data_IF_919996648659
#
_entry.id   IF_919996648659
#
_cell.length_a   1.000
_cell.length_b   1.000
_cell.length_c   1.000
_cell.angle_alpha   90.00
_cell.angle_beta   90.00
_cell.angle_gamma   90.00
#
_symmetry.space_group_name_H-M   'P 1'
#
loop_
_entity.id
_entity.type
_entity.pdbx_description
1 polymer ?
#
# COMPACT_ATOMS: atom_id res chain seq x y z
N UNK A 1 33.52 18.48 49.54
CA UNK A 1 32.29 17.70 48.16
C UNK A 1 32.91 17.19 46.92
N UNK A 2 32.88 15.45 46.90
CA UNK A 2 33.77 15.43 45.83
C UNK A 2 32.93 15.24 44.65
N UNK A 3 32.92 16.05 43.21
CA UNK A 3 31.72 15.96 42.55
C UNK A 3 31.88 14.73 41.40
N UNK A 4 31.23 13.76 41.84
CA UNK A 4 31.05 12.47 41.12
C UNK A 4 31.18 13.08 39.42
N UNK A 5 31.64 12.48 38.50
CA UNK A 5 31.30 12.62 37.23
C UNK A 5 30.29 11.85 36.68
N UNK A 6 29.06 12.54 36.06
CA UNK A 6 28.64 11.54 35.56
C UNK A 6 28.58 11.42 34.08
N UNK A 7 28.01 10.50 32.96
CA UNK A 7 28.39 9.98 31.96
C UNK A 7 26.73 9.67 31.41
N UNK A 8 26.84 10.53 30.17
CA UNK A 8 25.83 10.22 29.37
C UNK A 8 25.71 9.36 28.43
N UNK A 9 24.48 8.79 27.90
CA UNK A 9 24.13 8.07 26.27
C UNK A 9 24.21 9.17 25.61
N UNK A 10 25.14 8.94 24.39
CA UNK A 10 24.40 9.76 23.15
C UNK A 10 23.20 9.76 21.99
N UNK A 11 22.88 8.53 22.46
CA UNK A 11 22.01 8.05 21.85
C UNK A 11 20.42 8.41 22.51
N UNK A 12 20.22 8.64 23.52
CA UNK A 12 19.08 8.22 24.19
C UNK A 12 19.09 9.25 25.23
N UNK A 13 19.92 9.94 25.82
CA UNK A 13 20.39 10.54 26.99
C UNK A 13 20.96 9.72 28.44
N UNK A 14 20.16 8.92 28.63
CA UNK A 14 20.23 7.84 30.10
C UNK A 14 22.04 8.48 30.68
N UNK A 15 21.71 8.57 32.07
CA UNK A 15 23.11 8.84 32.83
C UNK A 15 23.43 7.92 33.25
N UNK A 16 24.69 7.25 33.61
CA UNK A 16 25.92 6.34 34.53
C UNK A 16 26.34 6.90 35.08
N UNK A 17 26.23 5.90 36.40
CA UNK A 17 27.50 6.13 37.57
C UNK A 17 28.51 5.84 37.01
N UNK A 18 29.28 4.64 36.16
CA UNK A 18 30.77 4.88 35.28
C UNK A 18 30.39 4.98 34.03
N UNK A 19 31.64 4.55 33.95
CA UNK A 19 32.09 4.86 31.90
C UNK A 19 31.78 2.76 31.27
N UNK A 20 31.69 2.59 32.56
CA UNK A 20 31.61 0.87 31.97
C UNK A 20 30.22 0.61 32.31
N UNK A 21 29.41 1.36 32.73
CA UNK A 21 27.67 1.44 33.11
C UNK A 21 27.47 1.53 31.72
N UNK A 22 28.03 2.71 30.89
CA UNK A 22 27.52 3.58 29.63
C UNK A 22 28.10 2.33 28.92
N UNK A 23 29.03 1.84 29.05
CA UNK A 23 29.73 1.08 27.51
C UNK A 23 28.40 -0.39 27.33
N UNK A 24 28.38 -0.67 28.73
CA UNK A 24 27.66 -1.70 28.66
C UNK A 24 26.19 -1.71 27.74
N UNK A 25 25.76 -0.30 28.56
CA UNK A 25 24.18 0.12 27.89
C UNK A 25 24.17 0.13 26.58
N UNK A 26 25.55 0.83 25.80
CA UNK A 26 25.45 0.56 24.75
C UNK A 26 25.96 -0.10 24.08
N UNK A 27 26.46 -1.18 24.27
CA UNK A 27 26.43 -2.48 24.17
C UNK A 27 25.46 -3.52 24.26
N UNK A 28 24.55 -3.57 24.33
CA UNK A 28 23.22 -4.08 24.43
C UNK A 28 22.72 -4.85 25.81
N UNK A 29 23.52 -4.95 26.77
CA UNK A 29 23.00 -5.57 27.79
C UNK A 29 21.67 -5.13 28.71
N UNK A 30 20.52 -5.76 28.46
CA UNK A 30 19.34 -5.56 28.62
C UNK A 30 19.21 -5.63 30.08
N UNK A 31 19.88 -5.78 30.97
CA UNK A 31 20.33 -5.34 32.34
C UNK A 31 20.19 -3.65 32.67
N UNK A 32 21.00 -2.87 31.82
CA UNK A 32 21.09 -1.52 31.55
C UNK A 32 20.28 -0.82 30.52
N UNK A 33 18.74 -1.37 30.13
CA UNK A 33 18.48 -0.80 28.95
C UNK A 33 19.15 -0.50 27.72
N UNK A 34 20.02 -1.62 27.60
CA UNK A 34 20.54 -1.62 26.27
C UNK A 34 20.00 -1.15 24.85
N UNK A 35 21.06 -0.63 24.27
CA UNK A 35 20.35 -0.88 22.69
C UNK A 35 21.02 -2.12 21.96
N UNK A 36 19.62 -3.06 22.62
CA UNK A 36 20.02 -4.62 21.29
C UNK A 36 20.01 -4.28 19.78
N UNK A 37 20.96 -4.26 19.22
CA UNK A 37 20.96 -4.44 17.40
C UNK A 37 21.60 -3.54 16.88
N UNK A 38 22.76 -2.40 17.94
CA UNK A 38 23.47 -1.91 16.83
C UNK A 38 25.22 -2.90 16.50
N UNK A 39 25.45 -3.68 17.07
CA UNK A 39 26.58 -4.14 17.79
C UNK A 39 27.23 -5.51 16.75
N UNK A 40 26.60 -6.13 15.78
CA UNK A 40 27.01 -7.06 15.20
C UNK A 40 27.56 -6.55 13.82
N UNK A 41 29.22 -6.53 13.65
CA UNK A 41 30.04 -6.45 12.59
C UNK A 41 29.88 -7.66 11.31
N UNK A 42 29.56 -8.52 11.96
CA UNK A 42 29.04 -9.59 10.62
C UNK A 42 28.00 -9.29 9.81
N UNK A 43 27.71 -7.95 9.01
CA UNK A 43 27.09 -7.96 8.31
C UNK A 43 27.35 -8.73 6.91
N UNK A 44 27.12 -8.84 6.17
CA UNK A 44 26.95 -9.18 4.91
C UNK A 44 27.34 -7.71 4.49
N UNK A 45 28.36 -7.56 3.41
CA UNK A 45 28.49 -6.13 3.20
C UNK A 45 27.50 -5.75 2.44
N UNK A 46 27.06 -4.32 2.85
CA UNK A 46 26.08 -4.17 2.63
C UNK A 46 25.63 -4.07 0.85
N UNK A 47 24.59 -5.08 -0.02
CA UNK A 47 24.63 -4.55 -0.81
C UNK A 47 24.13 -3.40 -1.67
N UNK A 48 24.93 -2.83 -2.12
CA UNK A 48 25.24 -1.65 -2.81
C UNK A 48 23.74 -0.97 -3.16
N UNK A 49 23.00 -0.34 -2.31
CA UNK A 49 22.01 0.64 -2.13
C UNK A 49 22.27 1.36 -3.56
N UNK A 50 21.33 0.74 -4.82
CA UNK A 50 21.69 1.81 -5.85
C UNK A 50 21.15 3.26 -5.34
N UNK A 51 21.99 4.01 -5.86
CA UNK A 51 21.99 4.90 -5.76
C UNK A 51 20.38 6.01 -5.43
N UNK A 52 19.68 6.28 -5.07
CA UNK A 52 18.23 6.98 -5.20
C UNK A 52 18.89 8.17 -6.06
N UNK A 53 17.81 8.08 -6.93
CA UNK A 53 17.92 9.21 -7.91
C UNK A 53 17.55 10.30 -7.22
N UNK A 54 18.33 11.59 -7.74
CA UNK A 54 18.07 12.37 -7.21
C UNK A 54 16.74 12.98 -7.56
N UNK A 55 15.45 13.31 -6.82
CA UNK A 55 14.22 14.03 -7.21
C UNK A 55 14.47 14.89 -8.29
N UNK A 56 13.26 15.02 -8.90
CA UNK A 56 13.31 15.99 -9.70
C UNK A 56 12.15 17.00 -9.37
N UNK A 57 11.58 17.10 -8.02
CA UNK A 57 10.76 17.78 -7.01
C UNK A 57 11.06 17.79 -5.84
N UNK A 58 11.87 18.86 -5.20
CA UNK A 58 11.86 18.50 -3.76
C UNK A 58 11.12 18.20 -2.91
N UNK A 59 9.72 19.12 -3.17
CA UNK A 59 8.48 19.10 -2.68
C UNK A 59 7.77 17.65 -2.45
N UNK A 60 7.79 17.04 -3.18
CA UNK A 60 7.36 15.76 -3.80
C UNK A 60 8.04 14.57 -2.69
N UNK A 61 9.56 15.35 -2.98
CA UNK A 61 10.65 14.38 -2.06
C UNK A 61 10.24 14.27 -0.79
N UNK A 62 9.99 15.55 0.17
CA UNK A 62 9.95 15.64 1.04
C UNK A 62 8.65 14.80 2.18
N UNK A 63 7.19 15.51 0.95
CA UNK A 63 6.11 14.51 1.22
C UNK A 63 6.07 12.90 1.26
N UNK A 64 7.05 12.49 0.47
CA UNK A 64 7.20 10.94 0.20
C UNK A 64 8.19 10.64 1.93
N UNK A 65 9.30 10.93 2.38
CA UNK A 65 10.14 11.09 3.48
C UNK A 65 9.00 11.15 4.13
N UNK A 66 8.30 12.23 4.60
CA UNK A 66 6.81 12.25 5.74
C UNK A 66 6.14 11.14 5.68
N UNK A 67 5.49 10.69 4.40
CA UNK A 67 5.14 9.77 4.41
C UNK A 67 5.28 8.44 5.09
N UNK A 68 6.76 8.09 4.79
CA UNK A 68 7.34 7.03 5.35
C UNK A 68 7.66 7.40 6.95
N UNK A 69 7.64 8.26 7.26
CA UNK A 69 8.56 8.75 8.77
C UNK A 69 7.52 8.75 9.59
N UNK A 70 5.88 8.78 8.74
CA UNK A 70 4.76 8.91 9.56
C UNK A 70 3.92 7.18 9.94
N UNK A 71 4.69 6.13 8.69
CA UNK A 71 4.44 4.94 9.15
C UNK A 71 4.31 4.10 10.51
N UNK A 72 5.40 4.55 10.77
CA UNK A 72 5.83 4.14 12.27
C UNK A 72 4.82 4.73 13.58
N UNK A 73 3.48 5.94 13.42
CA UNK A 73 3.08 6.41 14.24
C UNK A 73 1.60 5.70 14.08
N UNK A 74 1.26 5.40 15.43
CA UNK A 74 -0.07 4.33 15.56
C UNK A 74 -1.10 4.91 15.39
N UNK A 75 -2.09 4.36 15.02
CA UNK A 75 -3.28 4.73 14.21
C UNK A 75 -2.99 5.62 13.01
N UNK A 76 -1.67 5.87 12.54
CA UNK A 76 -1.47 6.70 11.42
C UNK A 76 -2.42 5.69 10.40
N UNK A 77 -3.23 6.91 9.27
CA UNK A 77 -3.83 5.94 8.57
C UNK A 77 -3.00 5.87 7.01
N UNK A 78 -1.69 5.30 6.68
CA UNK A 78 -0.58 4.97 6.27
C UNK A 78 -1.40 4.70 4.78
N UNK A 79 -1.99 3.72 4.82
CA UNK A 79 -2.52 3.06 3.24
C UNK A 79 -3.46 4.56 2.61
N UNK A 80 -3.95 5.06 3.77
CA UNK A 80 -5.22 5.90 3.18
C UNK A 80 -4.34 7.16 2.30
N UNK A 81 -3.12 7.55 2.98
CA UNK A 81 -2.06 8.85 2.74
C UNK A 81 -1.65 8.10 1.33
N UNK A 82 -1.34 7.03 1.16
CA UNK A 82 -0.14 6.72 -0.03
C UNK A 82 -1.24 6.11 -1.12
N UNK A 83 -2.46 5.63 -0.62
CA UNK A 83 -3.78 4.93 -1.34
C UNK A 83 -4.09 6.08 -2.88
N UNK A 84 -4.49 7.39 -2.28
CA UNK A 84 -4.25 8.77 -3.23
C UNK A 84 -3.48 8.59 -4.10
N UNK A 85 -2.06 9.06 -4.01
CA UNK A 85 -1.06 8.80 -4.15
C UNK A 85 -0.53 8.03 -5.62
N UNK A 86 -0.93 6.42 -4.96
CA UNK A 86 -0.39 5.68 -5.69
C UNK A 86 -1.98 5.13 -6.71
N UNK A 87 -2.83 5.61 -6.69
CA UNK A 87 -3.66 5.91 -7.50
C UNK A 87 -3.39 7.03 -9.14
N UNK A 88 -2.57 7.90 -8.67
CA UNK A 88 -2.03 8.40 -10.04
C UNK A 88 -1.22 7.47 -11.32
N UNK A 89 -0.92 6.44 -10.65
CA UNK A 89 0.23 5.38 -11.09
C UNK A 89 -0.69 3.84 -11.76
N UNK A 90 -1.65 3.66 -10.73
CA UNK A 90 -2.11 2.83 -10.71
C UNK A 90 -2.56 2.33 -12.22
N UNK A 91 -3.72 3.19 -13.09
CA UNK A 91 -3.57 2.95 -14.10
C UNK A 91 -2.45 2.53 -15.27
N UNK A 92 -1.24 3.18 -15.28
CA UNK A 92 -0.24 2.97 -15.97
C UNK A 92 0.42 1.32 -15.70
N UNK A 93 0.55 0.91 -14.27
CA UNK A 93 0.82 0.06 -13.97
C UNK A 93 -0.05 -1.29 -14.59
N UNK A 94 -0.99 -1.47 -14.00
CA UNK A 94 -2.10 -1.84 -14.60
C UNK A 94 -2.36 -2.49 -15.80
N UNK A 95 -1.80 -1.37 -16.57
CA UNK A 95 -1.80 -1.29 -18.34
C UNK A 95 -0.60 -2.00 -18.34
N UNK A 96 0.59 -1.98 -18.15
CA UNK A 96 2.03 -2.67 -18.24
C UNK A 96 1.79 -4.25 -17.38
N UNK A 97 1.34 -4.33 -16.30
CA UNK A 97 1.21 -5.97 -15.97
C UNK A 97 -0.19 -6.68 -16.90
N UNK A 98 -1.16 -6.18 -17.10
CA UNK A 98 -2.33 -6.78 -17.66
C UNK A 98 -2.51 -6.49 -19.02
N UNK A 99 -2.27 -5.68 -20.24
CA UNK A 99 -2.13 -4.95 -21.53
C UNK A 99 -3.44 -4.14 -21.44
N UNK A 100 -3.16 -3.56 -22.51
CA UNK A 100 -4.81 -2.76 -22.75
C UNK A 100 -4.86 -1.47 -22.15
N UNK A 101 -5.57 -0.59 -22.32
CA UNK A 101 -5.40 0.51 -21.73
C UNK A 101 -6.25 0.53 -20.36
N UNK A 102 -5.81 1.24 -19.46
CA UNK A 102 -6.68 1.01 -18.22
C UNK A 102 -6.94 2.64 -17.55
N UNK A 103 -8.34 2.83 -17.31
CA UNK A 103 -9.03 4.18 -16.90
C UNK A 103 -9.12 3.91 -14.96
N UNK A 104 -8.79 4.81 -14.47
CA UNK A 104 -9.30 4.45 -13.08
C UNK A 104 -10.75 5.40 -13.29
N UNK A 105 -11.93 4.68 -12.43
CA UNK A 105 -13.14 5.32 -12.71
C UNK A 105 -13.72 5.93 -10.90
N UNK A 106 -13.37 4.96 -10.35
CA UNK A 106 -13.32 5.38 -8.58
C UNK A 106 -12.45 4.87 -7.45
N UNK A 107 -11.80 6.03 -6.84
CA UNK A 107 -10.86 5.68 -5.45
C UNK A 107 -11.91 4.67 -4.41
N UNK A 108 -12.81 4.44 -4.29
CA UNK A 108 -13.59 3.59 -3.46
C UNK A 108 -14.78 2.72 -4.63
N UNK A 109 -15.16 1.57 -4.01
CA UNK A 109 -16.55 1.13 -4.74
C UNK A 109 -16.79 0.03 -3.83
N UNK A 110 -18.24 0.35 -3.13
CA UNK A 110 -19.00 -0.19 -2.33
C UNK A 110 -19.59 -2.27 -3.07
N UNK A 111 -19.22 -2.85 -1.94
CA UNK A 111 -19.60 -4.32 -2.28
C UNK A 111 -20.40 -4.90 -1.51
N UNK A 112 -21.83 -4.86 -1.94
CA UNK A 112 -22.81 -5.53 -0.92
C UNK A 112 -22.41 -6.47 -0.39
N UNK A 113 -22.31 -7.05 1.12
CA UNK A 113 -22.49 -7.85 1.26
C UNK A 113 -23.94 -9.06 1.12
N UNK A 114 -23.77 -9.51 1.16
CA UNK A 114 -24.97 -10.87 0.94
C UNK A 114 -25.38 -11.08 2.53
N UNK A 115 -26.92 -11.54 2.01
CA UNK A 115 -27.71 -10.99 2.96
C UNK A 115 -27.74 -10.44 3.90
N UNK A 116 -26.94 -9.01 3.93
CA UNK A 116 -26.97 -8.22 4.92
C UNK A 116 -27.01 -6.59 4.51
N UNK A 117 -27.09 -5.65 4.97
CA UNK A 117 -27.47 -3.89 4.83
C UNK A 117 -26.21 -3.24 4.80
N UNK A 118 -24.53 -4.12 5.21
CA UNK A 118 -23.39 -3.66 5.16
C UNK A 118 -23.04 -3.90 3.76
N UNK A 119 -22.15 -3.09 3.56
CA UNK A 119 -21.23 -3.20 2.56
C UNK A 119 -19.30 -3.46 2.99
N UNK A 120 -18.59 -3.94 2.25
CA UNK A 120 -17.23 -3.77 1.82
C UNK A 120 -16.68 -2.88 1.37
N UNK A 121 -15.58 -2.29 1.01
CA UNK A 121 -15.47 -1.44 -0.16
C UNK A 121 -13.93 -1.83 -0.98
N UNK A 122 -14.03 -1.87 -2.10
CA UNK A 122 -12.94 -2.53 -3.05
C UNK A 122 -12.50 -0.67 -3.43
N UNK A 123 -10.53 -0.62 -2.67
CA UNK A 123 -10.12 0.61 -2.83
C UNK A 123 -10.15 0.92 -4.37
N UNK A 124 -10.52 0.70 -5.47
CA UNK A 124 -10.55 1.03 -6.85
C UNK A 124 -11.20 0.72 -7.80
N UNK A 125 -12.41 1.23 -8.40
CA UNK A 125 -12.47 0.47 -9.68
C UNK A 125 -12.28 1.42 -10.73
N UNK A 126 -11.64 0.29 -11.82
CA UNK A 126 -11.22 0.78 -12.67
C UNK A 126 -12.01 0.20 -14.01
N UNK A 127 -11.55 0.45 -15.40
CA UNK A 127 -11.93 -0.13 -16.22
C UNK A 127 -10.75 -0.59 -17.43
N UNK A 128 -10.60 -1.71 -17.66
CA UNK A 128 -9.81 -2.19 -18.78
C UNK A 128 -10.88 -2.45 -19.72
N UNK A 129 -10.03 -1.57 -20.83
CA UNK A 129 -10.05 -1.54 -22.33
C UNK A 129 -9.13 -2.67 -22.83
N UNK A 130 -9.41 -4.05 -23.33
CA UNK A 130 -8.17 -5.04 -24.15
C UNK A 130 -7.74 -4.49 -25.41
N UNK A 131 -6.62 -5.06 -26.21
CA UNK A 131 -6.90 -4.59 -27.22
C UNK A 131 -7.64 -5.15 -28.30
N UNK A 132 -8.76 -5.65 -27.97
CA UNK A 132 -9.42 -6.73 -29.18
C UNK A 132 -11.15 -5.51 -28.70
N UNK A 133 -11.11 -4.31 -27.86
CA UNK A 133 -12.28 -3.88 -27.43
C UNK A 133 -12.88 -4.09 -26.38
N UNK A 134 -12.61 -5.25 -25.76
CA UNK A 134 -13.55 -5.75 -25.17
C UNK A 134 -13.38 -5.18 -23.62
N UNK A 135 -14.00 -5.10 -22.80
CA UNK A 135 -14.28 -4.00 -21.50
C UNK A 135 -14.24 -4.67 -20.67
N UNK A 136 -13.75 -4.89 -19.03
CA UNK A 136 -13.49 -5.29 -18.40
C UNK A 136 -13.31 -4.49 -16.80
N UNK A 137 -14.30 -4.63 -15.88
CA UNK A 137 -13.83 -4.28 -14.54
C UNK A 137 -13.06 -4.70 -14.00
N UNK A 138 -12.18 -4.19 -13.25
CA UNK A 138 -11.10 -4.32 -12.13
C UNK A 138 -11.08 -3.44 -11.16
N UNK A 139 -11.73 -4.73 -10.11
CA UNK A 139 -11.68 -4.36 -8.46
C UNK A 139 -10.37 -4.37 -7.84
N UNK A 140 -9.56 -3.02 -7.70
CA UNK A 140 -8.68 -3.25 -7.03
C UNK A 140 -8.03 -3.06 -5.58
N UNK A 141 -7.60 -3.58 -4.55
CA UNK A 141 -7.31 -3.29 -3.39
C UNK A 141 -5.74 -3.30 -3.00
N UNK A 142 -5.37 -2.23 -2.15
CA UNK A 142 -4.24 -2.14 -1.51
C UNK A 142 -3.57 -2.54 -0.11
N UNK A 143 -2.70 -3.36 -0.13
CA UNK A 143 -2.58 -3.57 0.95
C UNK A 143 -1.06 -3.83 2.13
N UNK A 144 -0.63 -2.40 2.32
CA UNK A 144 0.55 -1.98 2.61
C UNK A 144 1.18 -2.17 3.86
N UNK A 145 0.37 -3.07 4.61
CA UNK A 145 0.51 -3.77 5.73
C UNK A 145 -0.06 -4.98 5.82
N UNK A 146 0.85 -5.82 6.46
CA UNK A 146 0.21 -7.53 6.28
C UNK A 146 -0.52 -7.69 7.13
N UNK A 147 -0.90 -6.98 8.45
CA UNK A 147 -1.98 -7.07 9.14
C UNK A 147 -3.12 -6.33 8.91
N UNK A 148 -3.25 -5.26 7.76
CA UNK A 148 -4.44 -5.02 6.85
C UNK A 148 -4.89 -6.31 6.09
N UNK A 149 -4.32 -7.12 5.47
CA UNK A 149 -5.42 -8.34 5.40
C UNK A 149 -6.22 -8.56 6.24
N UNK A 150 -7.80 -8.79 5.58
CA UNK A 150 -9.10 -10.03 6.61
C UNK A 150 -9.33 -10.61 5.56
N UNK A 151 -8.96 -12.07 5.77
CA UNK A 151 -9.78 -12.87 5.46
C UNK A 151 -11.24 -13.24 4.47
N UNK A 152 -12.03 -12.96 5.60
CA UNK A 152 -13.27 -12.49 5.92
C UNK A 152 -13.65 -11.38 4.39
N UNK A 153 -12.71 -10.43 4.49
CA UNK A 153 -13.00 -9.67 3.22
C UNK A 153 -12.47 -10.34 1.81
N UNK A 154 -11.41 -10.76 1.99
CA UNK A 154 -11.04 -11.66 0.87
C UNK A 154 -12.54 -12.94 0.31
N UNK A 155 -13.07 -13.25 1.37
CA UNK A 155 -14.35 -14.26 1.01
C UNK A 155 -15.12 -13.77 0.09
N UNK A 156 -15.89 -12.57 0.38
CA UNK A 156 -16.59 -11.79 0.01
C UNK A 156 -16.40 -11.38 -1.35
N UNK A 157 -14.82 -11.17 -1.75
CA UNK A 157 -14.43 -10.58 -3.15
C UNK A 157 -14.60 -12.20 -4.12
N UNK A 158 -13.95 -13.19 -3.56
CA UNK A 158 -14.28 -14.19 -4.14
C UNK A 158 -15.39 -14.67 -4.65
N UNK A 159 -16.65 -14.62 -3.36
CA UNK A 159 -18.50 -14.81 -3.80
C UNK A 159 -18.05 -13.81 -4.93
N UNK A 160 -18.34 -12.61 -4.90
CA UNK A 160 -18.46 -11.52 -6.27
C UNK A 160 -17.33 -11.97 -7.27
N UNK A 161 -16.63 -12.74 -7.91
CA UNK A 161 -16.24 -13.18 -8.57
C UNK A 161 -16.88 -13.60 -9.63
N UNK A 162 -17.55 -14.60 -9.26
CA UNK A 162 -18.93 -15.56 -9.71
C UNK A 162 -20.20 -14.30 -9.90
N UNK A 163 -20.01 -13.41 -10.14
CA UNK A 163 -21.17 -11.81 -10.39
C UNK A 163 -21.05 -11.21 -11.44
N UNK A 164 -21.72 -10.84 -12.00
CA UNK A 164 -22.00 -10.04 -12.91
C UNK A 164 -21.87 -8.51 -13.02
N UNK A 165 -20.95 -7.37 -13.71
CA UNK A 165 -20.83 -6.02 -13.27
C UNK A 165 -22.97 -5.85 -13.05
N UNK A 166 -23.58 -6.18 -13.68
CA UNK A 166 -25.03 -5.94 -13.50
C UNK A 166 -25.82 -6.24 -11.66
N UNK A 167 -24.78 -7.01 -11.36
CA UNK A 167 -25.26 -7.69 -9.93
C UNK A 167 -24.32 -6.75 -9.18
N UNK A 168 -23.31 -6.35 -9.31
CA UNK A 168 -22.49 -5.14 -8.67
C UNK A 168 -23.29 -3.61 -8.17
N UNK A 169 -24.14 -3.28 -9.78
CA UNK A 169 -24.56 -2.12 -10.02
C UNK A 169 -26.17 -1.90 -9.39
N UNK A 170 -26.77 -3.07 -9.10
CA UNK A 170 -28.26 -3.66 -8.27
C UNK A 170 -27.32 -3.77 -6.71
N UNK A 171 -26.28 -4.23 -6.41
CA UNK A 171 -25.55 -3.89 -5.08
C UNK A 171 -25.44 -2.22 -4.50
N UNK A 172 -24.78 -1.76 -5.47
CA UNK A 172 -24.41 -0.31 -5.50
C UNK A 172 -25.85 0.11 -5.49
N UNK A 173 -26.92 -0.06 -5.91
CA UNK A 173 -28.29 0.88 -5.69
C UNK A 173 -29.02 0.28 -4.49
N UNK A 174 -28.73 -0.55 -4.28
CA UNK A 174 -29.54 -0.71 -2.62
C UNK A 174 -28.79 -0.23 -1.62
N UNK A 175 -27.07 0.06 -1.79
CA UNK A 175 -26.86 0.54 -0.51
C UNK A 175 -27.25 1.86 -0.46
N UNK A 176 -27.01 2.35 -1.85
CA UNK A 176 -27.86 3.83 -1.50
C UNK A 176 -28.85 4.00 -1.69
N UNK A 177 -29.68 3.23 -1.45
CA UNK A 177 -31.48 3.26 -0.93
C UNK A 177 -31.31 3.34 0.32
N UNK A 178 -30.39 2.68 1.13
CA UNK A 178 -30.42 2.49 2.30
C UNK A 178 -29.52 3.47 2.68
N UNK A 179 -28.68 4.50 2.15
CA UNK A 179 -27.59 5.26 3.25
C UNK A 179 -28.37 6.94 3.37
N UNK A 180 -28.00 7.10 4.23
CA UNK A 180 -28.01 8.49 4.64
C UNK A 180 -27.35 9.75 3.59
N UNK A 181 -26.16 8.83 2.86
CA UNK A 181 -25.34 10.04 2.05
C UNK A 181 -25.64 9.82 0.68
N UNK A 182 -26.74 9.86 0.18
CA UNK A 182 -27.15 9.30 -1.50
C UNK A 182 -26.88 9.94 -2.16
N UNK A 183 -26.18 11.35 -2.28
CA UNK A 183 -25.55 12.29 -2.94
C UNK A 183 -24.20 11.84 -3.82
N UNK A 184 -23.55 11.00 -2.63
CA UNK A 184 -22.51 10.49 -2.66
C UNK A 184 -22.37 9.32 -3.68
N UNK A 185 -23.42 8.18 -3.50
CA UNK A 185 -23.40 7.09 -4.30
C UNK A 185 -24.25 7.67 -5.38
N UNK A 186 -25.23 8.30 -5.95
CA UNK A 186 -25.35 9.01 -6.92
C UNK A 186 -24.10 9.88 -7.65
N UNK A 187 -23.06 10.49 -7.19
CA UNK A 187 -22.22 11.13 -8.02
C UNK A 187 -21.52 10.03 -8.69
N UNK A 188 -21.17 8.23 -7.23
CA UNK A 188 -20.62 7.63 -8.26
C UNK A 188 -20.87 6.40 -9.10
N UNK A 189 -22.45 6.76 -8.96
CA UNK A 189 -23.37 6.13 -10.30
C UNK A 189 -22.73 6.62 -11.97
N UNK A 190 -23.05 8.42 -11.18
CA UNK A 190 -22.41 9.23 -12.58
C UNK A 190 -20.93 8.78 -13.27
N UNK A 191 -20.01 9.18 -12.35
CA UNK A 191 -18.55 8.51 -12.85
C UNK A 191 -18.68 6.98 -13.25
N UNK A 192 -19.33 5.92 -12.92
CA UNK A 192 -19.44 4.82 -13.39
C UNK A 192 -20.08 4.93 -15.23
N UNK A 193 -21.85 5.74 -15.06
CA UNK A 193 -22.11 5.65 -16.50
C UNK A 193 -22.00 6.35 -17.16
N UNK A 194 -20.49 7.07 -17.36
CA UNK A 194 -19.65 7.10 -18.21
C UNK A 194 -19.10 6.29 -19.50
N UNK A 195 -19.51 4.53 -18.48
CA UNK A 195 -18.89 3.74 -19.55
C UNK A 195 -19.47 2.80 -19.83
N UNK A 196 -19.66 2.29 -20.78
CA UNK A 196 -20.20 0.77 -21.12
C UNK A 196 -20.05 0.22 -19.70
N UNK A 197 -20.94 -1.29 -19.02
CA UNK A 197 -21.17 -1.83 -17.87
C UNK A 197 -20.15 -3.25 -19.06
N UNK A 198 -19.15 -3.66 -18.37
CA UNK A 198 -18.30 -5.21 -19.06
C UNK A 198 -19.47 -5.94 -18.68
N UNK A 199 -18.74 -6.96 -19.77
CA UNK A 199 -19.15 -8.48 -19.30
C UNK A 199 -18.47 -9.11 -18.19
N UNK A 200 -17.00 -8.33 -17.78
CA UNK A 200 -16.20 -9.42 -16.55
C UNK A 200 -15.76 -8.25 -15.82
N UNK A 201 -15.98 -9.29 -14.35
CA UNK A 201 -14.77 -8.64 -13.57
C UNK A 201 -13.52 -9.43 -12.96
N UNK A 202 -12.77 -8.53 -12.33
CA UNK A 202 -11.55 -9.34 -11.99
C UNK A 202 -11.24 -8.46 -10.98
N UNK A 203 -10.52 -8.80 -9.75
CA UNK A 203 -9.96 -8.80 -8.77
C UNK A 203 -8.73 -8.79 -8.75
N UNK A 204 -7.92 -7.28 -8.47
CA UNK A 204 -6.20 -7.39 -8.44
C UNK A 204 -6.37 -7.04 -7.12
N UNK A 205 -5.27 -7.88 -6.27
CA UNK A 205 -4.45 -6.96 -4.70
C UNK A 205 -3.53 -6.83 -5.33
N UNK A 206 -2.94 -5.70 -4.89
CA UNK A 206 -1.48 -5.45 -4.60
C UNK A 206 -0.98 -5.59 -3.07
N UNK A 207 -0.25 -6.50 -2.72
CA UNK A 207 0.12 -6.45 -1.54
C UNK A 207 1.73 -6.57 -1.40
N UNK A 208 2.05 -6.68 0.12
CA UNK A 208 3.94 -6.98 0.41
C UNK A 208 3.66 -9.07 0.47
N UNK A 209 2.86 -9.37 0.59
CA UNK A 209 2.43 -10.79 1.04
C UNK A 209 1.59 -11.50 0.22
N UNK A 210 1.49 -11.49 -0.60
CA UNK A 210 1.02 -12.51 -1.56
C UNK A 210 0.23 -13.53 -1.25
N UNK A 211 -1.19 -14.23 -1.23
CA UNK A 211 -1.42 -15.31 -0.75
C UNK A 211 -1.69 -16.18 -2.00
N UNK A 212 -1.26 -16.01 -2.88
CA UNK A 212 -1.74 -17.00 -4.26
C UNK A 212 -2.50 -18.30 -3.97
N UNK A 213 -2.21 -19.20 -3.22
CA UNK A 213 -3.08 -20.55 -2.97
C UNK A 213 -4.05 -20.38 -2.18
N UNK A 214 -4.07 -19.09 -1.37
CA UNK A 214 -5.26 -19.62 -0.53
C UNK A 214 -6.46 -18.74 -1.76
N UNK A 215 -6.63 -18.32 -2.85
CA UNK A 215 -7.03 -17.24 -3.43
C UNK A 215 -6.51 -17.48 -5.15
N UNK A 216 -6.45 -18.26 -5.59
CA UNK A 216 -6.22 -18.32 -7.10
C UNK A 216 -6.99 -17.67 -7.94
N UNK A 217 -8.54 -17.23 -7.87
CA UNK A 217 -8.76 -16.80 -8.61
C UNK A 217 -8.85 -15.24 -8.55
N UNK A 218 -7.66 -14.40 -7.87
CA UNK A 218 -7.41 -13.24 -7.98
C UNK A 218 -5.56 -13.37 -8.78
N UNK A 219 -5.89 -11.98 -9.19
CA UNK A 219 -4.66 -11.48 -9.78
C UNK A 219 -3.54 -10.84 -8.48
N UNK A 220 -3.05 -11.92 -8.08
CA UNK A 220 -2.02 -11.43 -7.04
C UNK A 220 -0.51 -10.23 -7.38
N UNK A 221 -0.34 -9.23 -7.51
CA UNK A 221 0.68 -8.29 -7.89
C UNK A 221 1.72 -7.85 -6.71
N UNK A 222 2.74 -7.48 -6.61
CA UNK A 222 3.38 -6.61 -4.96
C UNK A 222 4.03 -5.60 -5.59
N UNK A 223 4.34 -4.95 -4.46
CA UNK A 223 5.22 -3.38 -4.66
C UNK A 223 6.66 -3.85 -5.45
N UNK A 224 7.24 -4.55 -5.18
CA UNK A 224 8.13 -5.23 -6.06
C UNK A 224 8.33 -5.27 -7.62
N UNK A 225 7.07 -5.74 -8.21
CA UNK A 225 5.94 -5.93 -9.54
C UNK A 225 6.04 -4.55 -9.51
N UNK A 226 5.90 -3.64 -9.21
CA UNK A 226 5.59 -2.36 -9.27
C UNK A 226 7.37 -1.55 -9.17
N UNK A 227 7.73 -1.42 -8.67
CA UNK A 227 9.21 -1.20 -8.47
C UNK A 227 9.94 -1.43 -9.95
N UNK A 228 10.04 -2.37 -10.52
CA UNK A 228 10.25 -2.57 -11.74
C UNK A 228 9.26 -2.48 -12.88
N UNK A 229 8.21 -1.75 -12.82
CA UNK A 229 7.46 -0.45 -14.05
C UNK A 229 8.41 -0.32 -14.26
N UNK A 230 8.43 0.11 -15.65
CA UNK A 230 8.88 1.48 -16.39
C UNK A 230 8.54 2.71 -15.68
N UNK A 231 8.87 4.32 -16.36
CA UNK A 231 8.73 5.20 -15.90
C UNK A 231 7.39 5.66 -17.00
N UNK A 232 6.16 5.63 -16.23
CA UNK A 232 4.85 5.81 -17.28
C UNK A 232 5.24 7.34 -17.98
N UNK A 233 5.04 7.70 -19.23
CA UNK A 233 5.53 8.33 -19.99
C UNK A 233 4.73 10.16 -19.53
N UNK A 234 3.90 9.91 -18.96
CA UNK A 234 3.37 11.64 -18.09
C UNK A 234 3.85 12.08 -16.82
N UNK A 235 4.74 10.47 -16.21
CA UNK A 235 5.47 10.86 -14.61
C UNK A 235 6.67 10.71 -14.93
N UNK A 236 7.43 10.48 -16.02
CA UNK A 236 8.63 9.48 -16.10
C UNK A 236 9.60 10.48 -15.31
N UNK A 237 9.33 11.81 -14.70
CA UNK A 237 10.61 12.79 -13.82
C UNK A 237 9.98 12.77 -12.24
N UNK A 238 8.71 12.42 -12.08
CA UNK A 238 8.28 11.94 -10.58
C UNK A 238 7.94 10.74 -10.31
N UNK A 239 8.08 9.80 -10.97
CA UNK A 239 8.20 8.18 -11.07
C UNK A 239 9.18 7.52 -10.34
N UNK A 240 10.07 7.92 -10.63
CA UNK A 240 11.59 7.57 -9.83
C UNK A 240 11.44 7.86 -7.98
N UNK A 241 11.33 8.68 -7.98
CA UNK A 241 11.15 9.82 -6.42
C UNK A 241 9.84 8.55 -5.48
N UNK A 242 8.73 8.04 -6.68
CA UNK A 242 7.63 7.42 -6.11
C UNK A 242 7.89 6.15 -5.93
N UNK A 243 8.72 5.65 -6.98
CA UNK A 243 9.64 3.82 -6.65
C UNK A 243 10.45 4.15 -5.71
N UNK A 244 11.48 4.64 -5.52
CA UNK A 244 12.40 5.02 -4.68
C UNK A 244 11.64 5.20 -2.82
N UNK A 245 11.57 6.14 -3.19
CA UNK A 245 10.76 6.44 -1.53
C UNK A 245 9.52 5.87 -1.07
N UNK A 246 8.60 5.29 -2.39
CA UNK A 246 7.49 5.08 -1.53
C UNK A 246 7.31 3.52 -1.23
N UNK A 247 7.71 2.96 -2.36
CA UNK A 247 7.41 1.57 -3.17
C UNK A 247 8.66 0.86 -2.70
N UNK A 248 9.69 1.40 -2.69
CA UNK A 248 10.83 0.74 -2.37
C UNK A 248 10.35 0.02 -1.03
N UNK A 249 10.51 1.11 -0.02
CA UNK A 249 10.66 0.57 1.64
C UNK A 249 9.45 -0.54 2.06
N UNK A 250 8.66 -0.14 1.08
CA UNK A 250 7.21 -1.33 0.91
C UNK A 250 7.71 -3.00 0.17
N UNK A 251 8.62 -2.72 -0.71
CA UNK A 251 9.04 -3.75 -1.22
C UNK A 251 10.54 -4.70 -0.43
N UNK A 252 11.43 -3.41 0.34
CA UNK A 252 12.39 -4.13 1.19
C UNK A 252 12.06 -4.98 1.99
N UNK A 253 10.42 -4.59 3.08
CA UNK A 253 9.96 -5.58 4.04
C UNK A 253 9.58 -6.35 3.84
N UNK A 254 9.11 -6.68 2.75
CA UNK A 254 8.85 -8.38 2.29
C UNK A 254 10.09 -9.51 2.21
N UNK A 255 11.01 -8.42 2.09
CA UNK A 255 12.22 -9.70 2.05
C UNK A 255 12.65 -10.04 3.48
N UNK A 256 12.53 -9.07 4.64
CA UNK A 256 12.77 -9.27 6.10
C UNK A 256 12.21 -9.92 6.78
N UNK A 257 11.06 -10.66 6.21
CA UNK A 257 10.11 -11.70 6.38
C UNK A 257 9.96 -12.82 6.13
N UNK A 258 10.56 -13.08 4.87
CA UNK A 258 11.10 -14.32 4.59
C UNK A 258 11.97 -15.42 4.76
#
# INVERSE_FOLDING_TARGET
MKSTKQFHCPLCGISAASEHHLQKHINGSSRYGGHDGMGRTDQPSPVPRPALSEPADPLLRDYLVLLNRWRAVPKYQYERATGTLLALFLPSFLEWKLGGSVTLIAPEFPLKKAGSAQSTNADFLLNRRDPSGQDEWILAELKTDRSSRRDDQLQVYQALLKTTPGVLMRGLQQVEARSAKKQKYRYLRGLIGSSPLPDKVRFVIISQDPEKDAFPEFIWLTFRDWQEMPAPPRWDTQWPSVRDHLIGPLADEEKRSS
#
